data_IF_940594362539
#
_entry.id   IF_940594362539
#
_cell.length_a   1.000
_cell.length_b   1.000
_cell.length_c   1.000
_cell.angle_alpha   90.00
_cell.angle_beta   90.00
_cell.angle_gamma   90.00
#
_symmetry.space_group_name_H-M   'P 1'
#
loop_
_entity.id
_entity.type
_entity.pdbx_description
1 polymer ?
#
# COMPACT_ATOMS: atom_id res chain seq x y z
N UNK A 1 -34.11 7.63 -0.61
CA UNK A 1 -33.02 7.92 -1.19
C UNK A 1 -31.69 7.32 -0.34
N UNK A 2 -31.32 6.52 -1.11
CA UNK A 2 -30.53 5.82 -0.51
C UNK A 2 -28.60 5.79 -1.02
N UNK A 3 -28.64 6.62 -2.40
CA UNK A 3 -27.33 6.65 -3.07
C UNK A 3 -26.54 7.32 -2.43
N UNK A 4 -25.98 8.44 -1.74
CA UNK A 4 -25.83 9.01 -1.60
C UNK A 4 -24.50 8.94 -1.04
N UNK A 5 -23.35 8.60 -2.06
CA UNK A 5 -21.72 8.38 -0.76
C UNK A 5 -20.77 9.05 -0.96
N UNK A 6 -20.55 9.44 0.58
CA UNK A 6 -20.04 10.31 0.97
C UNK A 6 -18.35 9.88 1.64
N UNK A 7 -17.34 10.82 0.90
CA UNK A 7 -16.07 10.75 1.92
C UNK A 7 -15.83 12.08 2.95
N UNK A 8 -16.07 11.79 4.33
CA UNK A 8 -15.47 12.30 5.27
C UNK A 8 -14.18 12.44 5.44
N UNK A 9 -13.28 13.38 5.23
CA UNK A 9 -12.16 13.77 5.48
C UNK A 9 -11.45 13.23 7.03
N UNK A 10 -10.68 12.76 8.04
CA UNK A 10 -10.49 13.08 9.16
C UNK A 10 -9.39 12.59 9.52
N UNK A 11 -8.88 13.89 10.45
CA UNK A 11 -7.39 13.39 11.18
C UNK A 11 -7.30 12.72 11.54
N UNK A 12 -5.78 12.35 12.41
CA UNK A 12 -5.35 11.49 13.36
C UNK A 12 -6.42 10.97 14.54
N UNK A 13 -7.01 11.63 14.83
CA UNK A 13 -7.89 11.03 16.24
C UNK A 13 -9.71 11.13 15.81
N UNK A 14 -9.55 10.41 14.17
CA UNK A 14 -10.71 10.44 13.43
C UNK A 14 -12.19 11.51 14.44
N UNK A 15 -11.23 12.78 14.28
CA UNK A 15 -12.74 13.52 13.96
C UNK A 15 -12.44 14.37 12.51
N UNK A 16 -13.67 15.02 12.58
CA UNK A 16 -14.10 15.34 10.75
C UNK A 16 -12.54 16.54 10.60
N UNK A 17 -11.88 16.36 9.43
CA UNK A 17 -10.83 17.46 9.37
C UNK A 17 -11.16 18.21 7.94
N UNK A 18 -12.20 18.66 7.46
CA UNK A 18 -12.14 19.66 6.07
C UNK A 18 -13.97 19.05 5.83
N UNK A 19 -14.51 19.67 4.67
CA UNK A 19 -15.78 19.71 4.46
C UNK A 19 -15.44 18.34 3.43
N UNK A 20 -17.03 17.48 4.29
CA UNK A 20 -17.47 16.07 3.58
C UNK A 20 -17.37 16.53 1.72
N UNK A 21 -17.43 15.26 1.05
CA UNK A 21 -16.82 14.67 -0.03
C UNK A 21 -18.38 14.49 -0.68
N UNK A 22 -19.35 14.87 -1.65
CA UNK A 22 -20.29 13.78 -2.18
C UNK A 22 -19.50 13.38 -3.49
N UNK A 23 -19.60 12.14 -3.51
CA UNK A 23 -19.44 11.44 -4.56
C UNK A 23 -20.53 11.15 -5.84
N UNK A 24 -20.22 11.73 -6.56
CA UNK A 24 -21.40 10.77 -8.11
C UNK A 24 -21.55 9.61 -8.54
N UNK A 25 -22.37 9.18 -9.32
CA UNK A 25 -22.36 8.15 -9.76
C UNK A 25 -21.12 7.29 -10.77
N UNK A 26 -20.89 8.24 -10.92
CA UNK A 26 -18.88 8.49 -12.30
C UNK A 26 -17.63 9.21 -11.18
N UNK A 27 -18.17 9.19 -10.40
CA UNK A 27 -16.78 8.92 -8.88
C UNK A 27 -15.60 8.32 -9.16
N UNK A 28 -14.82 7.83 -9.47
CA UNK A 28 -14.09 6.59 -8.77
C UNK A 28 -14.43 6.47 -7.75
N UNK A 29 -14.29 5.24 -7.30
CA UNK A 29 -14.67 4.68 -6.31
C UNK A 29 -13.02 4.85 -5.52
N UNK A 30 -12.79 4.99 -4.25
CA UNK A 30 -11.74 4.67 -3.47
C UNK A 30 -11.32 3.87 -3.71
N UNK A 31 -10.43 3.85 -5.49
CA UNK A 31 -10.04 2.29 -5.57
C UNK A 31 -8.72 1.93 -4.49
N UNK A 32 -8.71 0.80 -4.61
CA UNK A 32 -7.43 0.28 -3.99
C UNK A 32 -6.14 0.98 -5.21
N UNK A 33 -6.11 2.00 -4.43
CA UNK A 33 -4.62 2.68 -4.93
C UNK A 33 -3.49 1.22 -5.23
N UNK A 34 -3.28 0.91 -6.58
CA UNK A 34 -1.71 -0.09 -6.85
C UNK A 34 -0.36 0.88 -6.08
N UNK A 35 -0.44 1.15 -5.04
CA UNK A 35 0.57 2.36 -4.62
C UNK A 35 0.94 1.72 -3.32
N UNK A 36 1.86 2.49 -2.88
CA UNK A 36 2.78 1.94 -1.86
C UNK A 36 1.56 2.33 -0.20
N UNK A 37 2.70 1.10 0.05
CA UNK A 37 2.16 0.71 1.45
C UNK A 37 2.82 1.84 2.61
N UNK A 38 2.15 2.54 3.72
CA UNK A 38 2.95 2.71 4.98
C UNK A 38 3.14 1.82 6.21
N UNK A 39 3.68 1.34 6.99
CA UNK A 39 3.45 0.65 8.27
C UNK A 39 2.73 1.41 9.12
N UNK A 40 2.04 0.56 10.42
CA UNK A 40 1.29 0.66 11.33
C UNK A 40 1.84 2.40 11.69
N UNK A 41 2.62 2.40 12.44
CA UNK A 41 4.00 3.36 12.62
C UNK A 41 4.83 4.70 12.23
N UNK A 42 3.91 4.52 10.58
CA UNK A 42 4.51 5.37 10.25
C UNK A 42 5.79 5.73 9.38
N UNK A 43 6.32 4.69 9.59
CA UNK A 43 8.07 4.70 9.45
C UNK A 43 8.42 4.61 8.29
N UNK A 44 8.15 3.32 7.88
CA UNK A 44 8.71 3.13 6.60
C UNK A 44 7.60 2.77 5.19
N UNK A 45 7.57 3.07 4.39
CA UNK A 45 7.07 3.47 3.09
C UNK A 45 7.42 2.31 2.48
N UNK A 46 6.49 1.42 1.54
CA UNK A 46 6.44 0.00 1.05
C UNK A 46 5.90 0.17 -0.74
N UNK A 47 6.83 0.28 -1.82
CA UNK A 47 6.82 0.60 -2.85
C UNK A 47 6.56 -0.36 -3.69
N UNK A 48 6.17 -1.45 -4.43
CA UNK A 48 6.16 -2.27 -5.37
C UNK A 48 6.83 -1.86 -6.77
N UNK A 49 8.03 -2.64 -7.70
CA UNK A 49 8.23 -2.55 -8.40
C UNK A 49 8.50 -3.69 -9.88
N UNK A 50 8.46 -3.68 -10.59
CA UNK A 50 8.87 -4.91 -11.65
C UNK A 50 9.89 -5.77 -11.16
N UNK A 51 10.68 -5.27 -10.67
CA UNK A 51 12.13 -5.77 -10.32
C UNK A 51 11.97 -5.52 -8.48
N UNK A 52 11.18 -5.69 -7.82
CA UNK A 52 11.23 -5.95 -6.79
C UNK A 52 10.35 -4.87 -5.86
N UNK A 53 10.33 -4.86 -4.78
CA UNK A 53 10.05 -3.88 -3.54
C UNK A 53 10.95 -3.12 -3.05
N UNK A 54 10.82 -2.01 -2.99
CA UNK A 54 11.60 -1.18 -2.04
C UNK A 54 10.81 -0.70 -0.58
N UNK A 55 11.51 -0.72 0.24
CA UNK A 55 11.30 -0.22 1.47
C UNK A 55 12.29 0.93 1.64
N UNK A 56 11.32 1.92 1.61
CA UNK A 56 11.83 3.61 2.51
C UNK A 56 11.71 3.54 4.21
N UNK A 57 12.67 3.70 4.43
CA UNK A 57 12.44 3.90 5.86
C UNK A 57 12.95 5.60 6.13
N UNK A 58 12.10 6.47 6.34
CA UNK A 58 11.94 7.94 7.02
C UNK A 58 12.44 8.34 8.03
N UNK A 59 12.73 7.57 8.97
CA UNK A 59 13.56 8.24 10.03
C UNK A 59 15.34 8.23 9.76
N UNK A 60 15.45 7.18 8.41
CA UNK A 60 17.22 7.03 8.03
C UNK A 60 16.85 7.90 6.27
N UNK A 61 16.57 8.88 6.67
CA UNK A 61 16.87 9.89 5.73
C UNK A 61 16.37 9.58 4.18
N UNK A 62 15.54 8.42 4.15
CA UNK A 62 14.95 7.63 3.13
C UNK A 62 15.53 6.53 2.49
N UNK A 63 17.24 5.89 3.20
CA UNK A 63 17.62 5.10 2.71
C UNK A 63 16.58 3.60 2.58
N UNK A 64 16.82 3.64 1.41
CA UNK A 64 15.71 2.02 0.57
C UNK A 64 16.71 1.05 0.85
N UNK A 65 15.48 -0.15 1.33
CA UNK A 65 15.65 -1.61 1.48
C UNK A 65 15.60 -2.00 0.16
N UNK A 66 16.09 -2.78 -0.69
CA UNK A 66 15.57 -3.97 -1.63
C UNK A 66 15.45 -5.14 -1.35
N UNK A 67 14.22 -5.64 -1.32
CA UNK A 67 13.41 -6.56 -1.27
C UNK A 67 13.40 -7.66 -2.56
N UNK A 68 14.04 -8.30 -2.86
CA UNK A 68 14.22 -9.05 -4.21
C UNK A 68 14.64 -10.62 -3.81
N UNK A 69 13.94 -11.62 -3.63
CA UNK A 69 14.55 -12.92 -3.70
C UNK A 69 15.48 -13.16 -4.78
N UNK A 70 16.18 -14.09 -4.73
CA UNK A 70 16.73 -14.64 -5.80
C UNK A 70 16.37 -15.47 -7.36
N UNK A 71 15.26 -15.88 -6.87
CA UNK A 71 14.53 -16.54 -8.12
C UNK A 71 13.17 -15.50 -7.97
N UNK A 72 13.38 -14.18 -7.77
CA UNK A 72 12.43 -13.50 -8.52
C UNK A 72 11.87 -13.83 -9.67
N UNK A 73 12.82 -13.89 -10.84
CA UNK A 73 12.49 -13.66 -12.12
C UNK A 73 11.92 -14.95 -12.36
N UNK A 74 12.02 -16.12 -11.41
CA UNK A 74 11.02 -17.48 -11.86
C UNK A 74 9.67 -17.09 -11.88
N UNK A 75 9.24 -16.55 -11.52
CA UNK A 75 7.72 -16.34 -10.98
C UNK A 75 6.99 -14.78 -12.18
N UNK A 76 6.32 -15.67 -13.32
CA UNK A 76 6.11 -14.43 -14.46
C UNK A 76 5.13 -13.71 -13.80
N UNK A 77 4.71 -12.50 -14.76
CA UNK A 77 4.35 -11.62 -14.10
C UNK A 77 4.54 -10.57 -12.99
N UNK A 78 3.86 -9.41 -13.24
CA UNK A 78 3.79 -8.00 -12.52
C UNK A 78 3.05 -8.14 -10.74
N UNK A 79 3.62 -7.59 -10.02
CA UNK A 79 3.24 -7.34 -8.55
C UNK A 79 2.05 -6.53 -8.62
N UNK A 80 0.95 -7.26 -8.32
CA UNK A 80 -0.37 -7.19 -8.20
C UNK A 80 -1.00 -6.10 -7.12
N UNK A 81 -0.35 -6.73 -6.07
CA UNK A 81 -1.18 -6.01 -4.36
C UNK A 81 -0.12 -5.98 -3.58
N UNK A 82 0.03 -5.69 -2.54
CA UNK A 82 0.96 -5.82 -1.16
C UNK A 82 -0.09 -5.61 -0.02
N UNK A 83 0.35 -6.44 1.03
CA UNK A 83 -0.26 -5.73 2.63
C UNK A 83 0.83 -6.01 3.50
N UNK A 84 1.26 -5.29 4.34
CA UNK A 84 1.83 -5.29 5.22
C UNK A 84 1.55 -6.11 6.73
N UNK A 85 2.29 -6.76 7.11
CA UNK A 85 1.66 -7.18 8.51
C UNK A 85 1.58 -6.61 9.47
N UNK A 86 0.74 -6.61 10.40
CA UNK A 86 0.35 -5.97 11.79
C UNK A 86 1.94 -5.19 12.39
N UNK A 87 2.66 -6.25 12.65
CA UNK A 87 3.74 -5.96 13.17
C UNK A 87 4.82 -4.89 12.49
N UNK A 88 4.55 -4.78 10.79
CA UNK A 88 5.28 -3.83 10.49
C UNK A 88 6.92 -4.62 9.89
N UNK A 89 7.37 -5.72 9.79
CA UNK A 89 7.77 -6.62 9.56
C UNK A 89 8.13 -7.73 7.91
N UNK A 90 7.13 -7.89 8.08
CA UNK A 90 6.47 -8.69 6.46
C UNK A 90 5.83 -7.88 5.71
N UNK A 91 6.11 -8.28 4.28
CA UNK A 91 5.13 -8.00 3.51
C UNK A 91 4.50 -9.20 3.03
N UNK A 92 3.07 -9.62 2.42
CA UNK A 92 2.90 -10.66 1.94
C UNK A 92 2.66 -9.40 0.25
N UNK A 93 3.07 -10.39 -0.82
CA UNK A 93 2.53 -9.43 -2.15
C UNK A 93 1.99 -10.49 -3.50
N UNK A 94 1.03 -10.38 -3.89
CA UNK A 94 0.91 -11.29 -5.31
C UNK A 94 1.81 -10.64 -6.44
N UNK A 95 2.64 -11.84 -7.01
CA UNK A 95 3.17 -11.75 -8.23
C UNK A 95 2.58 -12.70 -8.92
N UNK A 96 2.14 -12.34 -10.10
CA UNK A 96 1.61 -13.30 -11.33
C UNK A 96 0.36 -13.67 -10.25
N UNK A 97 0.41 -15.38 -10.47
CA UNK A 97 -0.22 -16.16 -9.60
C UNK A 97 0.12 -16.64 -8.46
N UNK A 98 1.43 -15.92 -8.11
CA UNK A 98 2.06 -16.52 -6.61
C UNK A 98 1.78 -15.25 -5.88
N UNK A 99 1.50 -15.97 -4.42
CA UNK A 99 1.22 -14.81 -3.29
C UNK A 99 2.87 -15.08 -2.95
N UNK A 100 3.68 -14.31 -2.55
CA UNK A 100 5.21 -13.86 -1.71
C UNK A 100 5.34 -13.72 -0.29
N UNK A 101 5.70 -13.66 0.33
CA UNK A 101 5.98 -13.67 2.02
C UNK A 101 7.53 -12.75 1.92
N UNK A 102 7.62 -11.58 2.10
CA UNK A 102 9.27 -11.18 2.53
C UNK A 102 9.32 -10.38 3.62
N UNK A 103 10.73 -10.54 4.14
CA UNK A 103 10.69 -9.67 5.59
C UNK A 103 11.98 -8.88 5.05
N UNK A 104 12.23 -7.92 6.04
CA UNK A 104 13.06 -7.02 5.76
C UNK A 104 13.52 -6.41 7.99
#
# INVERSE_FOLDING_TARGET
>A
SGDLLRVVPLNQFAKPAGRPIDLGTTSPLPAPIRGARITTDGTRYVIPHAEGVVVRDWRKSGAGLWLRPADWDKVPGDVRSIAISPDGRKIALQKGSEIRLLSW
#
